data_IF_247136655152
#
_entry.id   IF_247136655152
#
_cell.length_a   1.000
_cell.length_b   1.000
_cell.length_c   1.000
_cell.angle_alpha   90.00
_cell.angle_beta   90.00
_cell.angle_gamma   90.00
#
_symmetry.space_group_name_H-M   'P 1'
#
loop_
_entity.id
_entity.type
_entity.pdbx_description
1 polymer ?
#
# COMPACT_ATOMS: atom_id res chain seq x y z
N UNK A 1 3.50 -25.73 -13.71
CA UNK A 1 3.95 -24.55 -12.78
C UNK A 1 5.08 -25.26 -12.41
N UNK A 2 6.08 -24.61 -12.27
CA UNK A 2 7.72 -24.95 -11.86
C UNK A 2 7.49 -24.40 -10.40
N UNK A 3 8.82 -25.52 -9.59
CA UNK A 3 9.09 -24.43 -8.24
C UNK A 3 8.62 -23.26 -8.31
N UNK A 4 10.04 -22.54 -8.73
CA UNK A 4 10.33 -21.10 -8.73
C UNK A 4 8.78 -20.41 -8.99
N UNK A 5 7.86 -20.86 -10.39
CA UNK A 5 6.82 -19.96 -10.37
C UNK A 5 5.79 -20.29 -9.22
N UNK A 6 6.11 -21.13 -8.87
CA UNK A 6 4.78 -20.96 -7.32
C UNK A 6 5.61 -20.25 -6.06
N UNK A 7 6.85 -20.44 -5.90
CA UNK A 7 7.30 -19.37 -5.17
C UNK A 7 7.44 -17.93 -5.35
N UNK A 8 7.08 -17.22 -6.59
CA UNK A 8 6.79 -16.58 -6.97
C UNK A 8 5.76 -15.73 -6.82
N UNK A 9 5.19 -16.56 -7.48
CA UNK A 9 3.18 -16.18 -7.01
C UNK A 9 2.35 -16.73 -5.30
N UNK A 10 3.63 -17.37 -4.59
CA UNK A 10 3.35 -17.14 -2.61
C UNK A 10 4.23 -15.97 -2.50
N UNK A 11 5.13 -15.50 -2.98
CA UNK A 11 5.67 -13.83 -2.24
C UNK A 11 4.42 -12.95 -3.10
N UNK A 12 3.89 -13.05 -4.07
CA UNK A 12 2.82 -12.09 -4.46
C UNK A 12 1.72 -11.88 -4.11
N UNK A 13 1.12 -13.16 -3.47
CA UNK A 13 -0.13 -13.56 -2.24
C UNK A 13 0.53 -12.71 -1.06
N UNK A 14 1.78 -12.31 -0.38
CA UNK A 14 1.86 -12.03 0.48
C UNK A 14 2.00 -10.45 0.63
N UNK A 15 2.57 -10.20 -0.48
CA UNK A 15 2.79 -8.72 -0.99
C UNK A 15 1.23 -8.42 -1.11
N UNK A 16 0.03 -8.83 -1.76
CA UNK A 16 -1.17 -8.62 -1.77
C UNK A 16 -1.71 -8.40 -0.15
N UNK A 17 -1.66 -9.14 0.67
CA UNK A 17 -2.05 -9.48 1.93
C UNK A 17 -1.62 -8.03 2.75
N UNK A 18 -0.09 -7.82 2.70
CA UNK A 18 0.62 -6.99 3.31
C UNK A 18 -0.27 -5.35 2.58
N UNK A 19 -0.34 -5.10 1.49
CA UNK A 19 -0.86 -3.61 1.02
C UNK A 19 -2.48 -3.50 1.18
N UNK A 20 -3.11 -5.07 1.05
CA UNK A 20 -4.52 -4.92 1.62
C UNK A 20 -4.60 -4.43 3.03
N UNK A 21 -3.95 -4.89 4.32
CA UNK A 21 -3.44 -4.43 5.23
C UNK A 21 -3.41 -2.80 5.24
N UNK A 22 -2.42 -2.35 4.44
CA UNK A 22 -1.49 -0.63 4.89
C UNK A 22 -3.08 -0.01 4.16
N UNK A 23 -3.77 -0.29 2.91
CA UNK A 23 -5.06 0.21 2.67
C UNK A 23 -5.97 0.10 3.67
N UNK A 24 -6.38 -0.88 4.47
CA UNK A 24 -7.43 -1.05 5.26
C UNK A 24 -7.20 -0.16 6.71
N UNK A 25 -6.16 0.13 7.02
CA UNK A 25 -4.92 1.03 8.53
C UNK A 25 -5.28 2.76 7.35
N UNK A 26 -5.95 2.76 6.50
CA UNK A 26 -5.89 3.97 5.72
C UNK A 26 -7.31 4.10 5.53
N UNK A 27 -8.09 3.43 5.37
CA UNK A 27 -9.47 3.29 4.80
C UNK A 27 -10.34 4.59 5.86
N UNK A 28 -9.92 4.52 7.06
CA UNK A 28 -11.23 5.48 7.75
C UNK A 28 -10.93 7.24 7.13
N UNK A 29 -9.56 7.39 6.48
CA UNK A 29 -9.07 8.83 6.36
C UNK A 29 -9.97 8.79 4.75
N UNK A 30 -10.43 8.05 4.14
CA UNK A 30 -11.57 7.96 2.80
C UNK A 30 -12.72 9.13 3.18
N UNK A 31 -13.67 8.58 3.97
CA UNK A 31 -14.19 9.67 4.17
C UNK A 31 -14.71 11.04 4.02
N UNK A 32 -16.12 11.96 3.97
CA UNK A 32 -15.71 13.55 3.64
C UNK A 32 -15.44 14.05 4.20
N UNK A 33 -15.41 13.59 5.66
CA UNK A 33 -15.34 14.08 6.96
C UNK A 33 -14.26 13.78 7.95
N UNK A 34 -13.26 13.52 6.69
CA UNK A 34 -11.79 13.16 7.79
C UNK A 34 -11.32 14.25 8.60
N UNK A 35 -10.84 14.20 9.33
CA UNK A 35 -10.77 15.68 10.26
C UNK A 35 -9.26 15.99 9.86
N UNK A 36 -8.66 15.61 8.79
CA UNK A 36 -7.29 16.37 7.81
C UNK A 36 -7.39 17.37 7.06
N UNK A 37 -6.16 18.17 7.27
CA UNK A 37 -6.08 19.27 5.98
C UNK A 37 -6.08 18.49 4.96
N UNK A 38 -6.41 19.90 3.74
CA UNK A 38 -6.16 19.40 1.91
C UNK A 38 -4.65 18.68 2.23
N UNK A 39 -3.80 19.27 2.66
CA UNK A 39 -2.28 19.05 2.46
C UNK A 39 -2.26 17.33 2.69
N UNK A 40 -2.88 17.18 4.08
CA UNK A 40 -2.60 16.22 4.48
C UNK A 40 -3.24 15.29 3.50
N UNK A 41 -4.43 15.27 3.21
CA UNK A 41 -5.04 14.42 2.82
C UNK A 41 -4.67 14.18 1.55
N UNK A 42 -4.13 14.72 0.57
CA UNK A 42 -3.01 15.20 -0.19
C UNK A 42 -1.98 13.65 -0.29
N UNK A 43 -1.36 13.79 0.66
CA UNK A 43 -0.44 13.20 1.05
C UNK A 43 -0.80 11.11 1.34
N UNK A 44 -2.06 11.36 1.97
CA UNK A 44 -2.75 10.10 2.29
C UNK A 44 -2.96 9.36 0.89
N UNK A 45 -4.12 10.24 -0.09
CA UNK A 45 -4.09 10.11 -1.38
C UNK A 45 -2.91 9.52 -2.11
N UNK A 46 -1.82 10.22 -2.08
CA UNK A 46 -0.80 10.02 -2.78
C UNK A 46 0.38 8.52 -1.97
N UNK A 47 0.34 7.99 -1.03
CA UNK A 47 0.21 7.32 0.04
C UNK A 47 -0.53 5.91 -0.39
N UNK A 48 -1.75 5.47 -1.00
CA UNK A 48 -2.54 4.99 -0.73
C UNK A 48 -2.60 4.56 -2.22
N UNK A 49 -1.91 5.08 -3.38
CA UNK A 49 -2.20 5.22 -4.97
C UNK A 49 -0.65 4.42 -4.61
N UNK A 50 0.60 4.61 -4.11
CA UNK A 50 1.72 4.36 -4.10
C UNK A 50 1.59 2.95 -4.14
N UNK A 51 0.80 2.55 -2.71
CA UNK A 51 0.02 0.99 -2.66
C UNK A 51 -0.25 0.42 -3.44
N UNK A 52 -1.61 0.91 -4.30
CA UNK A 52 -2.25 0.50 -5.87
C UNK A 52 -1.20 0.37 -6.60
N UNK A 53 -0.08 0.72 -6.71
CA UNK A 53 0.27 0.58 -8.12
C UNK A 53 1.88 -0.59 -7.90
N UNK A 54 1.84 -1.00 -6.26
CA UNK A 54 3.21 -2.14 -6.35
C UNK A 54 2.91 -3.31 -7.71
N UNK A 55 1.81 -3.71 -7.48
CA UNK A 55 1.62 -4.91 -8.63
C UNK A 55 1.78 -4.25 -10.28
N UNK A 56 1.62 -3.48 -10.65
CA UNK A 56 2.30 -2.56 -11.80
C UNK A 56 3.58 -2.09 -11.71
N UNK A 57 4.37 -1.88 -10.71
CA UNK A 57 5.33 -0.87 -10.92
C UNK A 57 7.02 -1.72 -11.00
N UNK A 58 6.31 -3.11 -10.10
CA UNK A 58 7.30 -3.91 -9.67
C UNK A 58 7.06 -4.93 -10.61
N UNK A 59 8.10 -5.78 -11.29
CA UNK A 59 8.40 -6.88 -11.96
C UNK A 59 8.30 -8.07 -11.12
N UNK A 60 9.41 -8.19 -10.23
CA UNK A 60 9.73 -8.94 -9.05
C UNK A 60 9.23 -9.13 -7.49
N UNK A 61 8.56 -9.53 -6.69
CA UNK A 61 8.31 -9.75 -5.80
C UNK A 61 9.32 -9.28 -4.64
N UNK A 62 10.63 -9.96 -5.03
CA UNK A 62 11.71 -9.11 -4.38
C UNK A 62 12.42 -7.70 -4.23
N UNK A 63 11.82 -7.02 -5.45
CA UNK A 63 12.16 -5.70 -5.55
C UNK A 63 11.06 -4.88 -4.96
N UNK A 64 10.22 -5.30 -4.47
CA UNK A 64 9.14 -4.33 -4.19
C UNK A 64 9.59 -3.45 -2.59
N UNK A 65 9.86 -1.97 -2.84
CA UNK A 65 9.70 -1.13 -2.34
C UNK A 65 8.33 -0.84 -1.90
N UNK A 66 8.12 -0.51 -0.63
CA UNK A 66 6.90 0.07 0.12
C UNK A 66 6.94 1.86 0.54
N UNK A 67 6.12 2.32 -0.11
CA UNK A 67 6.14 3.84 0.25
C UNK A 67 6.09 4.06 1.95
N UNK A 68 6.60 4.87 2.25
CA UNK A 68 6.79 5.04 3.67
C UNK A 68 5.53 6.12 4.17
N UNK A 69 5.03 5.38 5.25
CA UNK A 69 3.72 6.02 5.51
C UNK A 69 3.65 7.45 6.40
N UNK A 70 2.85 8.38 5.85
CA UNK A 70 2.32 9.54 5.96
C UNK A 70 2.32 10.10 7.88
N UNK A 71 3.45 11.41 8.12
CA UNK A 71 3.19 11.49 9.70
C UNK A 71 2.23 11.31 10.26
N UNK A 72 1.25 12.33 9.32
CA UNK A 72 -0.24 12.30 9.31
C UNK A 72 -0.87 10.70 9.71
N UNK A 73 -0.49 10.03 9.50
CA UNK A 73 -1.04 8.77 9.67
C UNK A 73 -0.76 7.66 11.16
N UNK A 74 0.49 8.04 11.73
CA UNK A 74 0.88 7.60 12.52
C UNK A 74 0.48 8.65 14.25
N UNK A 75 -0.14 9.45 14.12
CA UNK A 75 0.04 10.25 14.99
C UNK A 75 -1.94 9.81 15.31
N UNK A 76 -2.72 8.90 14.77
CA UNK A 76 -4.03 8.93 14.88
C UNK A 76 -4.06 7.40 15.78
#
# INVERSE_FOLDING_TARGET
MTEHELFTAKQWLEIKSIRNSLLRESDWTQVNDSPFSAEDSQLIQEYRAALRNIPQEFNSPESVVWPQKPDVLKAS
#
